data_IF_854366486963
#
_entry.id   IF_854366486963
#
_cell.length_a   1.000
_cell.length_b   1.000
_cell.length_c   1.000
_cell.angle_alpha   90.00
_cell.angle_beta   90.00
_cell.angle_gamma   90.00
#
_symmetry.space_group_name_H-M   'P 1'
#
loop_
_entity.id
_entity.type
_entity.pdbx_description
1 polymer ?
#
# COMPACT_ATOMS: atom_id res chain seq x y z
N UNK A 1 7.01 11.49 12.82
CA UNK A 1 6.61 10.62 13.37
C UNK A 1 6.34 9.41 12.38
N UNK A 2 7.03 9.27 11.26
CA UNK A 2 6.64 8.59 10.25
C UNK A 2 7.28 7.76 9.93
N UNK A 3 8.81 7.67 10.38
CA UNK A 3 9.92 6.78 10.81
C UNK A 3 9.60 5.62 11.15
N UNK A 4 8.91 5.95 12.37
CA UNK A 4 8.93 5.05 13.23
C UNK A 4 7.42 4.38 12.71
N UNK A 5 6.97 4.45 12.22
CA UNK A 5 5.88 3.73 11.73
C UNK A 5 6.22 2.82 10.66
N UNK A 6 7.14 3.27 9.23
CA UNK A 6 7.80 2.42 8.38
C UNK A 6 8.71 1.12 9.49
N UNK A 7 9.26 1.22 9.87
CA UNK A 7 10.17 0.07 10.65
C UNK A 7 9.23 -0.97 11.83
N UNK A 8 7.91 -0.15 11.66
CA UNK A 8 7.45 -1.17 12.28
C UNK A 8 6.20 -2.12 11.40
N UNK A 9 6.13 -1.52 10.13
CA UNK A 9 5.58 -2.31 8.89
C UNK A 9 6.54 -3.48 8.55
N UNK A 10 8.14 -3.27 8.32
CA UNK A 10 8.66 -4.05 8.08
C UNK A 10 9.04 -4.90 8.87
N UNK A 11 9.37 -4.72 10.51
CA UNK A 11 9.29 -5.84 11.43
C UNK A 11 8.22 -6.84 11.26
N UNK A 12 6.95 -6.04 10.96
CA UNK A 12 5.95 -7.21 11.02
C UNK A 12 5.41 -7.70 9.94
N UNK A 13 6.28 -7.28 8.95
CA UNK A 13 6.10 -8.00 7.36
C UNK A 13 7.33 -9.19 7.12
N UNK A 14 8.65 -9.17 8.08
CA UNK A 14 9.32 -10.05 8.62
C UNK A 14 8.86 -11.37 9.54
N UNK A 15 8.44 -10.46 10.62
CA UNK A 15 7.56 -12.07 11.24
C UNK A 15 6.20 -12.63 10.35
N UNK A 16 5.49 -12.14 9.39
CA UNK A 16 4.65 -12.46 9.17
C UNK A 16 5.22 -13.48 7.76
N UNK A 17 6.94 -13.04 6.84
CA UNK A 17 7.56 -14.02 6.24
C UNK A 17 8.17 -15.23 6.88
N UNK A 18 8.47 -15.50 8.37
CA UNK A 18 8.84 -15.74 9.14
C UNK A 18 7.18 -17.36 9.49
N UNK A 19 6.36 -16.28 9.11
CA UNK A 19 5.28 -17.87 9.93
C UNK A 19 4.80 -17.55 11.41
N UNK A 20 5.41 -15.97 11.77
CA UNK A 20 5.78 -15.85 13.44
C UNK A 20 4.11 -14.54 13.58
N UNK A 21 3.05 -15.01 13.71
CA UNK A 21 1.55 -14.72 13.41
C UNK A 21 1.45 -13.76 14.88
N UNK A 22 2.02 -14.43 15.72
CA UNK A 22 1.92 -13.60 17.92
C UNK A 22 2.47 -12.63 17.63
N UNK A 23 3.32 -12.85 16.69
CA UNK A 23 4.54 -11.55 16.69
C UNK A 23 4.11 -10.06 15.92
N UNK A 24 3.59 -10.39 14.92
CA UNK A 24 2.67 -9.99 14.20
C UNK A 24 2.08 -9.03 14.57
N UNK A 25 0.69 -9.69 15.65
CA UNK A 25 -0.17 -9.44 16.37
C UNK A 25 0.14 -8.51 17.45
N UNK A 26 1.21 -8.48 18.32
CA UNK A 26 1.94 -7.67 18.84
C UNK A 26 2.76 -6.57 18.38
N UNK A 27 3.32 -6.96 17.15
CA UNK A 27 3.92 -5.29 16.62
C UNK A 27 2.58 -4.34 16.15
N UNK A 28 1.22 -5.15 15.80
CA UNK A 28 0.32 -4.37 15.33
C UNK A 28 -0.51 -3.74 16.47
N UNK A 29 -0.38 -4.36 17.21
CA UNK A 29 -1.21 -3.48 18.76
C UNK A 29 -0.51 -2.56 19.38
N UNK A 30 0.71 -2.79 19.44
CA UNK A 30 1.80 -1.63 19.54
C UNK A 30 1.46 -0.48 18.43
N UNK A 31 1.31 -0.47 17.76
CA UNK A 31 1.28 0.33 16.41
C UNK A 31 0.09 1.15 16.85
N UNK A 32 -1.43 0.42 17.16
CA UNK A 32 -2.31 1.39 17.65
C UNK A 32 -2.76 1.94 18.57
N UNK A 33 -1.89 1.20 20.09
CA UNK A 33 -1.64 1.76 21.18
C UNK A 33 -0.79 3.10 20.99
N UNK A 34 -0.12 3.26 19.80
CA UNK A 34 0.69 4.43 19.78
C UNK A 34 -0.02 5.34 18.74
N UNK A 35 -1.19 5.06 18.11
CA UNK A 35 -1.62 5.68 17.37
C UNK A 35 -0.88 6.18 15.94
N UNK A 36 0.05 5.32 15.66
CA UNK A 36 1.04 4.84 14.70
C UNK A 36 0.53 4.48 13.53
N UNK A 37 0.21 5.32 12.26
CA UNK A 37 -0.29 4.50 11.19
C UNK A 37 0.64 4.39 9.91
N UNK A 38 0.02 3.04 8.81
CA UNK A 38 1.72 3.24 8.15
C UNK A 38 1.05 4.52 7.24
N UNK A 39 2.41 5.30 6.83
CA UNK A 39 3.04 6.15 6.13
C UNK A 39 2.21 6.30 4.82
N UNK A 40 0.54 6.88 4.08
CA UNK A 40 0.58 6.76 2.77
C UNK A 40 1.51 7.06 1.73
N UNK A 41 1.24 6.18 0.68
CA UNK A 41 2.42 5.99 0.28
C UNK A 41 2.46 7.38 -1.15
N UNK A 42 3.26 7.90 -1.58
CA UNK A 42 2.96 9.44 -2.10
C UNK A 42 3.74 8.71 -3.40
N UNK A 43 3.46 9.54 -4.77
CA UNK A 43 3.70 9.66 -6.00
C UNK A 43 3.33 10.71 -6.93
N UNK A 44 4.23 10.68 -8.26
CA UNK A 44 3.87 12.22 -8.61
C UNK A 44 4.24 11.91 -9.94
N UNK A 45 3.57 12.57 -10.72
CA UNK A 45 3.48 12.67 -12.26
C UNK A 45 4.57 14.37 -12.53
N UNK A 46 4.81 14.69 -13.83
CA UNK A 46 4.90 15.49 -13.94
C UNK A 46 4.36 16.01 -15.67
N UNK A 47 3.47 16.90 -15.84
CA UNK A 47 3.03 17.14 -17.28
C UNK A 47 2.82 18.38 -18.12
N UNK A 48 3.80 18.76 -18.93
CA UNK A 48 3.41 20.42 -19.23
C UNK A 48 3.77 21.31 -17.98
N UNK A 49 5.08 20.64 -17.20
CA UNK A 49 5.42 22.10 -15.81
C UNK A 49 4.48 21.61 -14.97
N UNK A 50 3.48 21.35 -14.78
CA UNK A 50 2.20 20.76 -13.81
C UNK A 50 2.46 19.62 -12.96
N UNK A 51 3.01 19.40 -11.65
CA UNK A 51 3.03 18.64 -11.29
C UNK A 51 1.54 17.72 -10.57
N UNK A 52 1.15 16.50 -10.73
CA UNK A 52 0.15 16.26 -10.07
C UNK A 52 0.54 14.55 -9.41
N UNK A 53 0.34 15.34 -8.37
CA UNK A 53 0.34 14.37 -7.30
C UNK A 53 -0.99 13.19 -6.28
N UNK A 54 -0.16 11.74 -6.18
CA UNK A 54 -1.16 10.89 -5.98
C UNK A 54 -0.76 10.14 -4.33
N UNK A 55 -1.61 10.34 -3.46
CA UNK A 55 -1.30 9.89 -2.21
C UNK A 55 -2.50 8.76 -2.09
N UNK A 56 -1.70 7.36 -1.74
CA UNK A 56 -2.63 6.54 -1.27
C UNK A 56 -3.77 6.65 -0.56
N UNK A 57 -4.75 5.64 -0.82
CA UNK A 57 -5.88 6.20 -0.10
C UNK A 57 -6.63 7.34 -0.16
N UNK A 58 -6.01 8.29 -1.02
CA UNK A 58 -7.11 9.67 -1.08
C UNK A 58 -7.52 9.71 -2.63
N UNK A 59 -8.65 9.98 -1.62
CA UNK A 59 -9.98 10.80 -2.92
C UNK A 59 -10.02 12.20 -3.63
N UNK A 60 -8.95 12.90 -3.05
CA UNK A 60 -9.43 14.67 -3.00
C UNK A 60 -9.31 15.16 -4.29
N UNK A 61 -8.30 14.18 -5.12
CA UNK A 61 -8.18 15.21 -6.31
C UNK A 61 -9.49 14.41 -7.55
N UNK A 62 -9.58 15.86 -7.70
CA UNK A 62 -10.57 15.54 -9.14
C UNK A 62 -10.89 14.84 -9.98
N UNK A 63 -9.95 14.16 -9.99
CA UNK A 63 -10.18 13.22 -11.40
C UNK A 63 -9.72 11.65 -10.76
N UNK A 64 -9.79 11.51 -9.24
CA UNK A 64 -9.45 10.41 -8.55
C UNK A 64 -10.58 9.18 -8.67
N UNK A 65 -11.70 9.08 -9.26
CA UNK A 65 -12.48 8.40 -9.50
C UNK A 65 -11.78 7.81 -10.82
N UNK A 66 -11.87 8.57 -11.84
CA UNK A 66 -11.36 8.21 -13.63
C UNK A 66 -10.04 7.74 -13.19
N UNK A 67 -9.01 7.67 -12.25
CA UNK A 67 -7.72 6.96 -12.61
C UNK A 67 -8.20 5.55 -11.84
N UNK A 68 -8.88 5.62 -10.60
CA UNK A 68 -9.29 4.08 -10.23
C UNK A 68 -9.73 3.45 -11.18
N UNK A 69 -11.22 3.67 -12.07
CA UNK A 69 -11.27 3.18 -13.08
C UNK A 69 -10.50 2.74 -13.85
N UNK A 70 -9.73 3.42 -14.22
CA UNK A 70 -8.77 2.55 -15.55
C UNK A 70 -7.51 1.68 -14.35
N UNK A 71 -6.96 1.92 -13.52
CA UNK A 71 -6.34 1.51 -12.82
C UNK A 71 -7.43 -0.01 -12.18
N UNK A 72 -8.16 -0.38 -12.27
CA UNK A 72 -8.88 -1.72 -12.41
C UNK A 72 -9.09 -2.09 -13.60
N UNK A 73 -9.12 -1.28 -14.87
CA UNK A 73 -9.24 -2.48 -15.98
C UNK A 73 -7.81 -2.70 -16.44
N UNK A 74 -6.30 -2.20 -16.29
CA UNK A 74 -5.21 -2.26 -16.51
C UNK A 74 -5.13 -3.75 -16.27
N UNK A 75 -5.05 -4.45 -15.20
CA UNK A 75 -5.18 -5.24 -14.71
C UNK A 75 -5.63 -6.94 -15.77
N UNK A 76 -7.05 -6.15 -16.13
CA UNK A 76 -7.48 -7.58 -17.18
C UNK A 76 -7.03 -7.21 -18.03
N UNK A 77 -6.65 -6.24 -18.91
CA UNK A 77 -5.92 -5.89 -20.42
C UNK A 77 -4.12 -6.82 -20.10
N UNK A 78 -3.80 -6.53 -19.09
CA UNK A 78 -2.31 -7.13 -18.56
C UNK A 78 -2.66 -8.51 -18.87
N UNK A 79 -3.65 -9.40 -18.58
CA UNK A 79 -3.94 -10.57 -18.11
C UNK A 79 -4.37 -11.59 -19.39
N UNK A 80 -4.97 -10.58 -20.43
CA UNK A 80 -5.67 -10.96 -21.85
C UNK A 80 -4.57 -10.84 -22.94
N UNK A 81 -3.05 -10.03 -22.55
CA UNK A 81 -2.14 -10.35 -23.11
C UNK A 81 -0.68 -11.23 -22.28
N UNK A 82 -1.36 -12.26 -21.65
CA UNK A 82 -0.44 -13.17 -20.93
C UNK A 82 0.67 -12.97 -19.89
N UNK A 83 0.44 -11.52 -19.24
CA UNK A 83 1.25 -10.89 -17.81
C UNK A 83 0.77 -11.78 -17.05
N UNK A 84 1.60 -12.79 -16.12
CA UNK A 84 1.59 -13.85 -14.72
C UNK A 84 1.81 -12.54 -14.06
N UNK A 85 1.47 -11.92 -12.82
CA UNK A 85 1.51 -10.84 -12.14
C UNK A 85 3.04 -11.79 -10.72
N UNK A 86 4.27 -11.90 -10.63
CA UNK A 86 5.00 -12.18 -9.81
C UNK A 86 4.50 -11.38 -8.27
N UNK A 87 3.53 -12.43 -7.93
CA UNK A 87 3.35 -12.05 -5.97
C UNK A 87 3.88 -12.99 -5.29
N UNK A 88 4.97 -13.22 -5.19
CA UNK A 88 6.23 -14.19 -4.56
C UNK A 88 6.63 -13.84 -3.42
N UNK A 89 6.49 -11.89 -3.50
CA UNK A 89 7.08 -11.36 -2.40
C UNK A 89 5.90 -10.17 -2.02
N UNK A 90 4.83 -10.04 -2.33
CA UNK A 90 3.85 -9.65 -1.91
C UNK A 90 2.86 -10.08 -1.24
N UNK A 91 2.96 -9.68 0.15
CA UNK A 91 2.31 -10.02 1.33
C UNK A 91 0.61 -9.30 1.29
N UNK A 92 -0.06 -10.20 0.83
CA UNK A 92 -1.54 -9.46 0.46
C UNK A 92 -1.98 -9.52 2.51
N UNK A 93 -1.62 -8.12 2.76
CA UNK A 93 -2.80 -7.77 3.48
C UNK A 93 -4.32 -7.19 3.43
N UNK A 94 -5.07 -8.27 3.54
CA UNK A 94 -6.56 -7.17 3.31
C UNK A 94 -6.54 -6.01 3.97
N UNK A 95 -7.14 -4.58 2.85
CA UNK A 95 -7.26 -3.32 3.58
C UNK A 95 -7.93 -3.53 4.81
N UNK A 96 -7.97 -4.19 5.30
CA UNK A 96 -8.66 -4.04 6.55
C UNK A 96 -8.16 -4.49 8.08
N UNK A 97 -7.64 -3.80 8.52
CA UNK A 97 -6.60 -2.98 10.03
C UNK A 97 -5.55 -2.64 9.98
N UNK A 98 -5.46 -1.27 9.41
CA UNK A 98 -5.28 0.38 9.76
C UNK A 98 -3.54 0.80 8.67
#
# INVERSE_FOLDING_TARGET
MDQAAGYRVLLSNIYAFAKRWQDVITVRQKMIVMGVKKPSGHSWIQINGVVHDFMADEMTHKHSSFIYEILCEIPKQTHQEGYEPDIAGIVFFNGDTF
#
